data_IF_569856204014
#
_entry.id   IF_569856204014
#
_cell.length_a   1.000
_cell.length_b   1.000
_cell.length_c   1.000
_cell.angle_alpha   90.00
_cell.angle_beta   90.00
_cell.angle_gamma   90.00
#
_symmetry.space_group_name_H-M   'P 1'
#
loop_
_entity.id
_entity.type
_entity.pdbx_description
1 polymer ?
#
# COMPACT_ATOMS: atom_id res chain seq x y z
N UNK A 1 13.96 -18.88 6.16
CA UNK A 1 15.41 -18.50 6.53
C UNK A 1 14.89 -17.15 7.33
N UNK A 2 13.93 -16.72 7.60
CA UNK A 2 13.37 -15.30 8.25
C UNK A 2 14.30 -15.30 9.58
N UNK A 3 14.00 -16.04 10.10
CA UNK A 3 14.55 -16.37 11.64
C UNK A 3 16.41 -16.07 11.58
N UNK A 4 16.47 -16.67 10.56
CA UNK A 4 18.09 -16.21 10.37
C UNK A 4 18.71 -14.45 10.46
N UNK A 5 17.90 -14.19 9.53
CA UNK A 5 17.69 -12.27 9.15
C UNK A 5 17.73 -11.95 10.80
N UNK A 6 16.62 -12.62 11.31
CA UNK A 6 16.23 -11.67 12.85
C UNK A 6 17.19 -12.23 13.68
N UNK A 7 18.06 -12.95 13.82
CA UNK A 7 18.75 -13.64 14.78
C UNK A 7 20.61 -12.65 14.24
N UNK A 8 20.43 -12.58 12.66
CA UNK A 8 21.56 -11.54 12.51
C UNK A 8 21.10 -10.09 12.58
N UNK A 9 20.43 -9.24 12.45
CA UNK A 9 19.80 -8.06 13.33
C UNK A 9 19.90 -7.79 14.66
N UNK A 10 19.87 -8.92 15.62
CA UNK A 10 20.49 -8.70 16.97
C UNK A 10 22.13 -8.82 17.14
N UNK A 11 22.82 -9.20 16.40
CA UNK A 11 24.38 -9.10 16.66
C UNK A 11 24.86 -7.80 15.55
N UNK A 12 24.59 -7.46 14.24
CA UNK A 12 24.78 -6.43 13.40
C UNK A 12 23.80 -4.93 13.59
N UNK A 13 23.02 -4.92 14.20
CA UNK A 13 21.90 -3.95 14.16
C UNK A 13 20.55 -4.17 13.01
N UNK A 14 20.01 -3.90 13.13
CA UNK A 14 18.49 -4.08 12.32
C UNK A 14 19.05 -2.79 10.43
N UNK A 15 19.34 -1.56 11.44
CA UNK A 15 19.62 -0.70 10.13
C UNK A 15 21.20 -1.47 8.94
N UNK A 16 21.90 -1.80 9.87
CA UNK A 16 22.73 -2.36 8.71
C UNK A 16 22.35 -3.70 8.03
N UNK A 17 21.85 -4.51 8.39
CA UNK A 17 21.22 -5.44 7.54
C UNK A 17 20.28 -5.05 6.58
N UNK A 18 19.18 -4.19 6.89
CA UNK A 18 18.30 -3.84 5.78
C UNK A 18 18.56 -2.56 4.29
N UNK A 19 20.21 -2.26 5.17
CA UNK A 19 20.77 -1.24 3.85
C UNK A 19 21.27 -2.53 2.90
N UNK A 20 22.09 -3.60 3.56
CA UNK A 20 22.55 -5.09 2.34
C UNK A 20 21.38 -4.97 2.04
N UNK A 21 20.25 -5.10 2.59
CA UNK A 21 19.03 -6.16 1.70
C UNK A 21 17.97 -5.28 0.68
N UNK A 22 18.29 -4.16 0.37
CA UNK A 22 17.80 -3.03 -0.10
C UNK A 22 17.91 -3.54 -1.17
N UNK A 23 19.19 -3.72 -1.79
CA UNK A 23 19.91 -3.74 -3.51
C UNK A 23 18.40 -5.43 -3.88
N UNK A 24 18.16 -5.63 -2.82
CA UNK A 24 17.34 -6.94 -3.33
C UNK A 24 15.70 -6.36 -3.76
N UNK A 25 15.29 -5.48 -3.41
CA UNK A 25 14.08 -5.06 -3.99
C UNK A 25 14.15 -4.95 -5.10
N UNK A 26 15.27 -4.51 -5.74
CA UNK A 26 15.03 -4.70 -7.30
C UNK A 26 15.42 -5.82 -8.43
N UNK A 27 15.48 -7.10 -7.27
CA UNK A 27 16.13 -8.72 -7.95
C UNK A 27 14.91 -8.58 -9.09
N UNK A 28 15.40 -9.42 -10.22
CA UNK A 28 14.43 -9.46 -11.16
C UNK A 28 13.83 -10.89 -10.48
N UNK A 29 14.16 -11.81 -10.17
CA UNK A 29 12.64 -12.78 -9.31
C UNK A 29 11.74 -12.13 -8.38
N UNK A 30 10.56 -11.73 -8.43
CA UNK A 30 9.60 -11.38 -8.01
C UNK A 30 9.41 -11.92 -6.38
N UNK A 31 9.82 -13.24 -5.87
CA UNK A 31 9.53 -13.68 -5.18
C UNK A 31 10.93 -13.17 -4.06
N UNK A 32 11.94 -12.90 -4.37
CA UNK A 32 13.26 -12.60 -3.88
C UNK A 32 12.88 -10.95 -3.71
N UNK A 33 12.29 -10.06 -4.46
CA UNK A 33 11.49 -9.04 -4.17
C UNK A 33 10.38 -9.20 -3.08
N UNK A 34 9.84 -9.74 -3.08
CA UNK A 34 8.03 -9.92 -2.27
C UNK A 34 8.91 -10.47 -0.81
N UNK A 35 9.91 -11.39 -0.31
CA UNK A 35 10.40 -11.92 1.18
C UNK A 35 11.39 -10.66 1.66
N UNK A 36 12.05 -9.73 0.59
CA UNK A 36 12.78 -9.02 1.01
C UNK A 36 12.17 -8.00 1.82
N UNK A 37 10.83 -7.30 1.20
CA UNK A 37 9.86 -6.72 1.88
C UNK A 37 9.55 -7.54 2.84
N UNK A 38 8.72 -8.38 3.11
CA UNK A 38 9.10 -9.11 4.35
C UNK A 38 9.70 -9.19 5.29
N UNK A 39 10.93 -9.20 5.24
CA UNK A 39 11.82 -8.99 6.01
C UNK A 39 11.98 -7.28 6.69
N UNK A 40 11.71 -6.48 6.28
CA UNK A 40 11.80 -5.29 6.21
C UNK A 40 10.20 -5.05 7.45
N UNK A 41 9.18 -5.43 7.21
CA UNK A 41 8.04 -5.51 7.71
C UNK A 41 8.18 -6.37 9.05
N UNK A 42 8.91 -7.39 8.99
CA UNK A 42 9.16 -8.35 10.26
C UNK A 42 10.40 -7.70 11.22
N UNK A 43 11.41 -7.21 10.15
CA UNK A 43 11.97 -5.90 10.98
C UNK A 43 11.62 -4.98 12.23
N UNK A 44 10.57 -4.10 11.46
CA UNK A 44 10.08 -3.34 12.01
C UNK A 44 8.76 -3.16 13.07
N UNK A 45 8.56 -4.25 12.60
CA UNK A 45 7.68 -5.12 14.02
C UNK A 45 8.13 -5.90 15.27
N UNK A 46 9.86 -5.88 15.03
CA UNK A 46 10.25 -7.30 16.05
C UNK A 46 11.34 -5.77 16.90
N UNK A 47 11.76 -4.89 16.13
CA UNK A 47 12.61 -3.99 17.18
C UNK A 47 12.30 -2.55 16.87
N UNK A 48 12.69 -1.72 17.83
CA UNK A 48 12.42 -0.73 18.45
C UNK A 48 12.23 0.69 16.98
N UNK A 49 11.43 1.46 16.75
CA UNK A 49 11.72 2.40 15.73
C UNK A 49 12.49 2.90 15.70
N UNK A 50 13.36 3.19 16.81
CA UNK A 50 14.68 4.51 17.33
C UNK A 50 15.83 3.76 16.33
N UNK A 51 15.80 2.21 15.97
CA UNK A 51 16.92 1.76 14.84
C UNK A 51 17.21 1.70 14.06
N UNK A 52 15.72 2.65 13.42
CA UNK A 52 15.56 2.78 11.79
C UNK A 52 15.78 3.84 11.37
N UNK A 53 16.53 4.31 10.25
CA UNK A 53 15.67 5.41 9.68
C UNK A 53 14.76 5.68 8.68
N UNK A 54 13.27 5.58 9.77
CA UNK A 54 12.42 5.60 8.99
C UNK A 54 12.13 6.10 7.49
N UNK A 55 12.36 7.35 7.20
CA UNK A 55 12.36 7.99 5.88
C UNK A 55 13.02 7.02 4.65
N UNK A 56 14.24 6.68 4.94
CA UNK A 56 15.69 5.98 4.06
C UNK A 56 14.78 4.53 3.78
N UNK A 57 14.11 4.34 4.86
CA UNK A 57 13.59 2.91 5.06
C UNK A 57 12.65 2.88 3.76
N UNK A 58 11.59 4.17 4.26
CA UNK A 58 10.07 4.45 2.98
C UNK A 58 10.89 4.69 1.54
N UNK A 59 11.87 5.44 1.54
CA UNK A 59 12.38 5.60 0.47
C UNK A 59 12.47 4.31 -0.95
N UNK A 60 12.98 3.24 0.09
CA UNK A 60 13.91 2.14 -0.53
C UNK A 60 12.86 1.43 -1.03
N UNK A 61 11.81 1.30 0.24
CA UNK A 61 10.13 0.69 -0.41
C UNK A 61 8.95 0.95 -1.31
N UNK A 62 9.28 2.14 -1.39
CA UNK A 62 8.39 2.98 -1.93
C UNK A 62 8.66 2.60 -3.87
N UNK A 63 9.46 2.61 -4.34
CA UNK A 63 9.30 2.03 -6.26
C UNK A 63 8.76 0.68 -6.15
N UNK A 64 8.79 -0.44 -4.95
CA UNK A 64 8.07 -1.45 -4.97
C UNK A 64 6.26 -1.39 -5.16
N UNK A 65 5.80 -0.26 -4.75
CA UNK A 65 4.59 -0.15 -4.48
C UNK A 65 4.13 -0.20 -6.13
N UNK A 66 4.85 -0.33 -7.34
CA UNK A 66 4.51 0.03 -8.37
C UNK A 66 4.71 -1.29 -9.16
N UNK A 67 5.21 -2.35 -8.37
CA UNK A 67 6.01 -3.81 -8.98
C UNK A 67 4.25 -4.17 -9.67
N UNK A 68 5.08 -5.01 -10.94
CA UNK A 68 4.06 -5.64 -12.05
C UNK A 68 4.01 -6.71 -11.23
N UNK A 69 4.17 -7.40 -10.25
CA UNK A 69 3.55 -8.55 -9.62
C UNK A 69 2.68 -8.06 -8.37
N UNK A 70 1.60 -8.94 -7.96
CA UNK A 70 0.66 -7.87 -7.00
C UNK A 70 0.70 -8.28 -5.82
N UNK A 71 1.55 -9.72 -5.71
CA UNK A 71 2.42 -9.88 -4.11
C UNK A 71 3.19 -9.01 -3.99
N UNK A 72 4.04 -8.63 -4.84
CA UNK A 72 5.00 -7.61 -3.92
C UNK A 72 4.72 -6.08 -4.11
N UNK A 73 3.51 -6.21 -4.94
CA UNK A 73 2.84 -4.46 -4.19
C UNK A 73 2.09 -4.70 -2.91
N UNK A 74 1.33 -6.03 -3.12
CA UNK A 74 0.47 -6.13 -1.56
C UNK A 74 1.70 -6.18 -0.53
N UNK A 75 3.15 -6.32 -0.44
CA UNK A 75 4.02 -7.09 0.44
C UNK A 75 4.61 -5.23 0.99
N UNK A 76 4.56 -4.43 -0.21
CA UNK A 76 4.79 -3.19 -0.03
C UNK A 76 3.61 -1.96 0.94
N UNK A 77 2.29 -2.37 0.59
CA UNK A 77 0.97 -2.12 0.63
C UNK A 77 1.27 -2.35 2.31
N UNK A 78 1.34 -3.68 3.02
CA UNK A 78 1.29 -3.99 4.51
C UNK A 78 2.82 -3.33 5.20
N UNK A 79 3.98 -2.96 3.89
CA UNK A 79 5.18 -2.50 4.78
C UNK A 79 5.02 -0.83 4.62
N UNK A 80 4.11 -0.23 4.15
CA UNK A 80 3.58 0.83 4.42
C UNK A 80 2.83 1.21 5.65
N UNK A 81 1.73 0.41 5.80
CA UNK A 81 0.96 0.20 7.40
C UNK A 81 1.95 -0.09 8.39
N UNK A 82 2.87 -0.73 8.26
CA UNK A 82 3.85 -0.68 9.64
C UNK A 82 4.68 0.44 9.59
N UNK A 83 5.16 1.08 8.66
CA UNK A 83 6.66 2.29 9.09
C UNK A 83 5.21 3.21 9.16
N UNK A 84 4.11 3.86 8.97
CA UNK A 84 3.53 4.57 9.20
C UNK A 84 2.85 4.58 10.54
N UNK A 85 2.86 3.46 11.26
CA UNK A 85 2.36 3.08 12.41
C UNK A 85 3.60 3.45 13.50
N UNK A 86 4.54 3.02 12.64
CA UNK A 86 6.53 3.23 13.58
C UNK A 86 6.81 4.45 13.53
N UNK A 87 6.44 5.42 12.77
CA UNK A 87 6.57 7.02 12.59
C UNK A 87 5.62 7.68 13.56
N UNK A 88 4.05 7.00 13.49
CA UNK A 88 3.49 7.35 14.49
C UNK A 88 2.95 8.79 14.24
N UNK A 89 1.33 9.15 14.88
CA UNK A 89 0.55 9.92 14.39
C UNK A 89 1.75 11.46 14.28
N UNK A 90 1.21 12.04 13.15
CA UNK A 90 1.81 13.31 12.82
C UNK A 90 2.52 13.84 12.17
N UNK A 91 3.49 12.30 11.98
CA UNK A 91 4.98 12.19 11.36
C UNK A 91 4.93 11.37 10.33
N UNK A 92 4.21 11.26 9.42
CA UNK A 92 3.83 10.69 8.69
C UNK A 92 4.18 11.41 7.18
N UNK A 93 4.72 12.77 6.95
CA UNK A 93 4.79 13.21 5.37
C UNK A 93 6.11 12.55 5.21
N UNK A 94 7.14 11.91 5.20
CA UNK A 94 7.81 10.98 4.57
C UNK A 94 7.24 9.96 3.73
N UNK A 95 6.32 9.22 4.27
CA UNK A 95 5.80 8.47 3.47
C UNK A 95 4.40 9.40 2.41
N UNK A 96 4.11 10.80 2.84
CA UNK A 96 3.23 10.82 1.54
C UNK A 96 4.49 11.71 0.41
N UNK A 97 5.68 11.82 1.09
CA UNK A 97 6.46 12.57 -0.06
C UNK A 97 7.20 11.50 -0.59
N UNK A 98 7.20 10.31 -0.30
CA UNK A 98 8.11 9.05 -1.17
C UNK A 98 6.55 8.88 -1.96
N UNK A 99 5.56 8.55 -1.67
CA UNK A 99 4.37 7.94 -2.56
C UNK A 99 4.20 9.16 -3.54
N UNK A 100 3.86 10.10 -2.94
CA UNK A 100 3.85 11.77 -4.41
C UNK A 100 4.77 11.53 -5.29
N UNK A 101 6.09 11.22 -4.91
CA UNK A 101 6.88 11.26 -6.05
C UNK A 101 6.83 9.58 -6.61
N UNK A 102 6.68 8.66 -6.47
CA UNK A 102 6.28 7.48 -6.91
C UNK A 102 5.46 7.85 -8.24
N UNK A 103 3.95 8.15 -8.25
CA UNK A 103 2.82 8.80 -8.75
C UNK A 103 3.80 9.50 -10.07
N UNK A 104 4.51 10.51 -9.29
CA UNK A 104 4.69 12.00 -10.14
C UNK A 104 5.96 11.39 -11.46
N UNK A 105 6.64 10.06 -11.15
CA UNK A 105 8.43 9.40 -11.77
C UNK A 105 7.94 8.17 -12.26
N UNK A 106 7.11 7.44 -11.50
CA UNK A 106 6.61 5.83 -12.52
C UNK A 106 5.76 5.71 -12.37
N UNK A 107 4.66 6.56 -12.70
CA UNK A 107 3.01 6.35 -13.52
C UNK A 107 2.16 5.60 -12.31
N UNK A 108 2.33 5.84 -11.00
CA UNK A 108 1.80 4.79 -10.48
C UNK A 108 0.13 6.17 -9.40
N UNK A 109 -0.26 6.26 -10.53
CA UNK A 109 -1.63 7.00 -10.62
C UNK A 109 -2.47 6.21 -9.70
N UNK A 110 -3.08 6.67 -8.79
CA UNK A 110 -4.03 6.02 -7.48
C UNK A 110 -3.05 5.03 -6.47
N UNK A 111 -1.53 5.14 -6.40
CA UNK A 111 -1.04 4.31 -5.40
C UNK A 111 -1.33 5.42 -3.69
N UNK A 112 -1.32 6.53 -4.14
CA UNK A 112 -1.82 7.49 -2.67
C UNK A 112 -3.32 6.93 -1.96
N UNK A 113 -3.89 6.93 -3.38
CA UNK A 113 -5.20 6.27 -2.59
C UNK A 113 -5.39 4.97 -2.25
N UNK A 114 -4.76 3.99 -2.94
CA UNK A 114 -4.24 3.34 -2.11
C UNK A 114 -3.84 2.37 -0.78
N UNK A 115 -2.42 3.55 -0.64
CA UNK A 115 -2.04 3.77 0.61
C UNK A 115 -3.27 4.14 1.50
N UNK A 116 -4.09 4.98 1.04
CA UNK A 116 -5.04 5.78 2.21
C UNK A 116 -6.15 5.03 2.45
N UNK A 117 -6.43 3.62 1.55
CA UNK A 117 -7.27 3.03 1.94
C UNK A 117 -6.56 1.65 3.03
N UNK A 118 -5.44 1.72 2.70
CA UNK A 118 -4.52 0.49 3.29
C UNK A 118 -4.64 1.13 4.71
N UNK A 119 -3.82 2.15 5.21
CA UNK A 119 -3.95 2.67 5.88
C UNK A 119 -5.12 2.91 6.93
N UNK A 120 -6.49 3.53 6.55
CA UNK A 120 -7.71 3.41 6.55
C UNK A 120 -8.11 2.20 7.42
N UNK A 121 -7.86 0.96 7.22
CA UNK A 121 -8.23 -0.42 7.67
C UNK A 121 -7.50 -0.33 9.29
N UNK A 122 -6.62 0.01 9.94
CA UNK A 122 -6.06 0.19 10.76
C UNK A 122 -5.56 -1.24 11.62
N UNK A 123 -5.07 -2.11 10.59
CA UNK A 123 -4.80 -3.49 10.95
C UNK A 123 -3.27 -3.65 10.53
N UNK A 124 -2.24 -4.90 10.91
CA UNK A 124 -1.03 -4.23 10.97
C UNK A 124 -1.20 -6.02 10.59
N UNK A 125 -0.34 -6.37 9.99
CA UNK A 125 0.61 -7.50 9.18
C UNK A 125 0.95 -8.29 10.70
N UNK A 126 1.21 -9.59 11.19
CA UNK A 126 1.80 -10.24 12.25
C UNK A 126 2.78 -10.96 12.06
N UNK A 127 3.58 -11.54 12.60
CA UNK A 127 3.84 -12.41 12.86
C UNK A 127 4.38 -13.63 12.95
N UNK A 128 4.08 -14.89 12.39
CA UNK A 128 3.37 -16.13 12.72
C UNK A 128 4.62 -17.10 13.96
N UNK A 129 4.58 -17.77 14.45
CA UNK A 129 5.51 -18.64 15.79
C UNK A 129 6.64 -18.86 14.65
N UNK A 130 6.98 -18.94 13.11
CA UNK A 130 8.23 -18.76 12.60
C UNK A 130 8.57 -18.34 11.92
N UNK A 131 8.24 -16.52 12.38
CA UNK A 131 8.82 -15.82 12.06
C UNK A 131 7.85 -15.07 11.25
N UNK A 132 7.23 -15.71 9.95
CA UNK A 132 6.87 -15.41 8.85
C UNK A 132 5.65 -14.34 8.77
N UNK A 133 5.76 -13.58 8.16
CA UNK A 133 4.72 -12.31 8.05
C UNK A 133 3.46 -12.82 7.14
N UNK A 134 2.28 -12.84 8.15
CA UNK A 134 0.81 -12.84 7.83
C UNK A 134 0.04 -11.50 7.47
N UNK A 135 -0.32 -11.16 6.17
CA UNK A 135 -0.80 -9.98 5.46
C UNK A 135 -2.09 -9.73 6.36
N UNK A 136 -2.44 -8.37 6.77
CA UNK A 136 -3.39 -7.91 7.41
C UNK A 136 -4.59 -8.34 6.56
N UNK A 137 -3.95 -7.65 5.50
CA UNK A 137 -5.38 -8.09 4.29
C UNK A 137 -5.37 -9.28 3.12
N UNK A 138 -6.07 -9.65 3.52
CA UNK A 138 -5.61 -11.06 2.62
C UNK A 138 -5.69 -10.92 0.75
N UNK A 139 -5.02 -12.04 0.23
CA UNK A 139 -5.01 -11.52 -1.31
C UNK A 139 -6.38 -12.00 -1.43
N UNK A 140 -7.48 -11.58 -2.81
CA UNK A 140 -7.93 -12.30 -3.25
C UNK A 140 -8.08 -13.54 -4.15
N UNK A 141 -8.76 -14.72 -4.06
CA UNK A 141 -8.26 -15.50 -4.42
C UNK A 141 -8.81 -15.55 -5.77
N UNK A 142 -8.23 -15.37 -7.21
CA UNK A 142 -8.46 -15.44 -8.74
C UNK A 142 -10.09 -16.73 -9.00
N UNK A 143 -10.32 -16.85 -8.09
CA UNK A 143 -11.88 -17.92 -8.34
C UNK A 143 -13.27 -17.53 -7.82
N UNK A 144 -13.10 -16.04 -7.14
CA UNK A 144 -14.16 -15.31 -6.66
C UNK A 144 -14.76 -14.35 -7.17
N UNK A 145 -14.57 -14.88 -8.43
CA UNK A 145 -15.55 -13.20 -9.10
C UNK A 145 -16.71 -13.87 -9.19
N UNK A 146 -17.39 -12.97 -8.77
CA UNK A 146 -19.53 -13.21 -9.03
C UNK A 146 -20.02 -14.32 -7.71
N UNK A 147 -20.54 -12.91 -6.58
CA UNK A 147 -21.71 -12.87 -5.93
C UNK A 147 -21.50 -13.12 -4.34
N UNK A 148 -19.69 -13.54 -3.87
CA UNK A 148 -20.11 -13.52 -2.13
C UNK A 148 -18.88 -12.25 -1.79
N UNK A 149 -20.48 -11.65 -1.04
CA UNK A 149 -20.40 -10.19 -0.17
C UNK A 149 -19.09 -9.97 0.59
N UNK A 150 -18.26 -10.94 0.76
CA UNK A 150 -17.31 -10.87 1.74
C UNK A 150 -15.62 -10.67 1.33
N UNK A 151 -15.64 -10.21 0.11
CA UNK A 151 -14.14 -9.78 -0.32
C UNK A 151 -14.21 -8.28 0.11
N UNK A 152 -13.10 -8.04 0.81
CA UNK A 152 -12.75 -6.86 0.90
C UNK A 152 -12.76 -5.92 -0.06
N UNK A 153 -12.85 -4.93 -0.03
CA UNK A 153 -12.86 -4.20 -1.43
C UNK A 153 -12.19 -2.48 -0.79
N UNK A 154 -11.93 -2.14 -1.95
CA UNK A 154 -11.13 -0.71 -1.77
C UNK A 154 -10.38 -0.56 -2.51
N UNK A 155 -9.31 0.92 -2.82
CA UNK A 155 -8.31 1.73 -3.16
C UNK A 155 -7.24 0.56 -2.92
N UNK A 156 -6.74 0.07 -1.95
CA UNK A 156 -5.97 -1.10 -1.52
C UNK A 156 -6.11 -2.01 -2.54
N UNK A 157 -6.76 -2.72 -2.40
CA UNK A 157 -7.69 -3.73 -3.03
C UNK A 157 -7.49 -3.78 -4.88
N UNK A 158 -8.17 -2.88 -5.30
CA UNK A 158 -7.65 -2.58 -6.76
C UNK A 158 -6.66 -2.26 -6.88
N UNK A 159 -5.96 -1.33 -6.31
CA UNK A 159 -4.51 -1.42 -6.51
C UNK A 159 -3.33 -3.09 -6.72
N UNK A 160 -3.98 -3.61 -5.60
CA UNK A 160 -3.00 -4.54 -5.74
C UNK A 160 -3.57 -5.47 -6.72
N UNK A 161 -4.60 -5.41 -7.38
CA UNK A 161 -5.23 -6.28 -8.60
C UNK A 161 -4.23 -5.52 -9.66
N UNK A 162 -5.13 -4.72 -9.78
CA UNK A 162 -4.93 -3.96 -10.83
C UNK A 162 -3.46 -3.45 -11.50
N UNK A 163 -2.35 -3.18 -10.81
CA UNK A 163 -1.42 -2.69 -10.57
C UNK A 163 -0.78 -1.32 -11.41
N UNK A 164 -1.97 -0.54 -11.75
CA UNK A 164 -1.47 1.20 -12.29
C UNK A 164 -3.61 1.17 -11.97
N UNK A 165 -3.09 2.36 -11.35
CA UNK A 165 -4.71 2.78 -11.96
C UNK A 165 -5.18 3.61 -13.26
N UNK A 166 -5.78 2.47 -13.94
CA UNK A 166 -6.49 3.00 -15.08
C UNK A 166 -5.98 3.20 -16.67
N UNK A 167 -5.87 2.11 -17.07
CA UNK A 167 -6.88 1.76 -18.31
C UNK A 167 -7.63 0.94 -18.23
N UNK A 168 -8.88 1.05 -17.93
CA UNK A 168 -9.63 0.22 -17.77
C UNK A 168 -9.96 -0.38 -19.12
N UNK A 169 -9.37 -0.88 -19.91
CA UNK A 169 -10.24 -1.54 -20.78
C UNK A 169 -10.96 -2.72 -20.10
N UNK A 170 -12.49 -2.02 -19.58
CA UNK A 170 -13.46 -2.97 -19.73
C UNK A 170 -13.51 -3.43 -21.21
N UNK A 171 -13.02 -4.82 -21.32
CA UNK A 171 -13.19 -5.30 -22.88
C UNK A 171 -15.07 -6.06 -22.30
N UNK A 172 -15.94 -6.02 -22.59
CA UNK A 172 -17.19 -6.08 -22.94
C UNK A 172 -17.23 -7.31 -24.17
N UNK A 173 -15.92 -8.23 -23.90
CA UNK A 173 -16.55 -9.17 -24.77
C UNK A 173 -17.90 -10.29 -24.41
N UNK A 174 -19.07 -9.72 -24.63
CA UNK A 174 -20.43 -9.92 -24.69
C UNK A 174 -20.18 -10.38 -25.96
N UNK A 175 -20.22 -11.65 -26.36
CA UNK A 175 -20.64 -12.21 -27.98
C UNK A 175 -22.70 -12.16 -27.62
N UNK A 176 -23.19 -11.73 -28.93
CA UNK A 176 -24.29 -11.32 -29.00
C UNK A 176 -24.83 -10.92 -30.66
N UNK A 177 -24.84 -12.13 -31.81
CA UNK A 177 -25.62 -11.81 -32.64
C UNK A 177 -26.12 -11.25 -32.72
N UNK A 178 -26.72 -10.16 -33.42
CA UNK A 178 -27.96 -10.24 -33.92
C UNK A 178 -27.75 -8.82 -35.37
N UNK A 179 -28.02 -9.43 -36.53
CA UNK A 179 -28.43 -8.66 -37.89
C UNK A 179 -28.55 -7.10 -38.05
N UNK A 180 -28.59 -6.80 -39.26
CA UNK A 180 -28.59 -5.78 -39.61
C UNK A 180 -29.65 -4.84 -39.96
N UNK A 181 -29.86 -3.60 -39.62
CA UNK A 181 -30.77 -2.60 -40.41
C UNK A 181 -30.38 -1.52 -40.58
N UNK A 182 -30.47 -0.94 -41.67
CA UNK A 182 -30.16 0.78 -41.96
C UNK A 182 -30.61 1.86 -41.64
N UNK A 183 -30.41 3.18 -41.68
CA UNK A 183 -30.38 3.98 -41.63
C UNK A 183 -30.79 5.15 -40.30
N UNK A 184 -29.80 5.83 -39.25
CA UNK A 184 -30.26 6.83 -39.36
C UNK A 184 -29.34 7.97 -38.35
N UNK A 185 -28.81 9.02 -39.26
CA UNK A 185 -27.65 9.94 -39.22
C UNK A 185 -27.94 11.19 -38.48
N UNK A 186 -27.70 11.29 -36.86
CA UNK A 186 -27.48 12.12 -36.11
C UNK A 186 -26.37 12.09 -35.68
N UNK A 187 -25.56 13.02 -35.65
CA UNK A 187 -24.25 13.95 -35.19
C UNK A 187 -25.00 14.95 -33.99
N UNK A 188 -24.14 14.41 -32.48
CA UNK A 188 -24.58 14.72 -31.15
C UNK A 188 -22.95 14.98 -30.97
N UNK A 189 -22.47 15.96 -30.90
CA UNK A 189 -21.62 15.79 -30.08
C UNK A 189 -22.15 15.96 -28.44
N UNK A 190 -20.80 14.99 -28.44
CA UNK A 190 -21.14 14.53 -26.65
C UNK A 190 -19.97 15.29 -26.37
N UNK A 191 -19.48 15.98 -24.71
CA UNK A 191 -18.92 16.49 -23.88
C UNK A 191 -17.65 15.56 -23.56
N UNK A 192 -16.49 15.43 -24.32
CA UNK A 192 -15.83 14.39 -23.55
C UNK A 192 -15.93 14.49 -22.25
N UNK A 193 -15.10 12.92 -21.59
CA UNK A 193 -15.15 12.73 -20.26
C UNK A 193 -13.93 13.72 -19.44
N UNK A 194 -14.18 14.80 -18.69
CA UNK A 194 -13.56 15.73 -18.22
C UNK A 194 -12.17 14.82 -17.04
N UNK A 195 -10.65 14.70 -17.39
CA UNK A 195 -10.26 14.27 -16.96
C UNK A 195 -10.39 14.88 -15.34
N UNK A 196 -10.27 14.56 -14.28
CA UNK A 196 -10.58 15.23 -13.01
C UNK A 196 -8.98 15.15 -12.91
N UNK A 197 -8.49 16.36 -12.96
CA UNK A 197 -7.11 16.83 -12.36
C UNK A 197 -7.56 16.12 -10.98
N UNK A 198 -7.09 15.76 -9.88
CA UNK A 198 -7.13 16.75 -8.53
C UNK A 198 -6.28 17.43 -8.24
N UNK A 199 -6.32 19.03 -8.41
CA UNK A 199 -5.56 20.01 -8.06
C UNK A 199 -5.76 20.04 -6.51
N UNK A 200 -5.69 19.05 -5.83
CA UNK A 200 -5.84 18.87 -4.07
C UNK A 200 -5.13 18.12 -3.59
N UNK A 201 -4.15 18.19 -2.82
CA UNK A 201 -3.25 18.14 -1.92
C UNK A 201 -3.78 17.07 -0.98
N UNK A 202 -3.10 15.82 -1.71
CA UNK A 202 -3.61 14.57 -1.40
C UNK A 202 -3.67 14.51 0.39
N UNK A 203 -4.83 14.28 1.07
CA UNK A 203 -4.84 14.34 2.76
C UNK A 203 -5.25 12.80 2.67
N UNK A 204 -4.75 12.43 3.99
CA UNK A 204 -4.69 11.01 4.71
C UNK A 204 -5.91 11.49 5.68
N UNK A 205 -6.92 10.42 5.91
CA UNK A 205 -8.01 10.18 6.25
C UNK A 205 -8.34 11.09 8.07
N UNK A 206 -6.87 10.93 8.27
CA UNK A 206 -6.81 11.50 10.19
C UNK A 206 -6.32 13.15 9.65
N UNK A 207 -5.98 13.47 8.66
CA UNK A 207 -5.24 15.37 8.55
C UNK A 207 -6.85 16.09 8.62
N UNK A 208 -7.09 15.98 9.74
CA UNK A 208 -7.69 17.63 10.03
C UNK A 208 -7.85 18.28 9.21
N UNK A 209 -8.93 19.02 8.87
CA UNK A 209 -8.72 20.56 8.22
C UNK A 209 -8.10 21.37 9.69
N UNK A 210 -7.10 21.38 8.93
CA UNK A 210 -6.14 22.60 9.94
C UNK A 210 -6.17 23.78 9.48
N UNK A 211 -7.74 24.51 8.86
CA UNK A 211 -8.29 25.68 8.67
C UNK A 211 -9.56 25.72 8.85
N UNK A 212 -9.31 26.13 9.72
CA UNK A 212 -10.94 27.32 10.56
C UNK A 212 -11.23 26.29 11.99
N UNK A 213 -10.94 27.09 13.18
CA UNK A 213 -11.50 27.03 14.88
C UNK A 213 -10.48 26.61 15.65
N UNK A 214 -9.80 27.64 16.09
CA UNK A 214 -9.39 27.39 17.53
C UNK A 214 -10.71 27.67 18.02
N UNK A 215 -10.82 25.97 18.74
CA UNK A 215 -11.81 26.14 20.18
C UNK A 215 -12.01 24.57 19.50
N UNK A 216 -11.41 23.48 21.04
CA UNK A 216 -11.93 22.32 20.67
C UNK A 216 -10.52 20.98 21.05
N UNK A 217 -9.59 21.20 21.43
CA UNK A 217 -8.38 19.93 21.13
C UNK A 217 -9.53 18.82 21.92
N UNK A 218 -10.20 17.70 20.98
CA UNK A 218 -10.21 16.40 21.54
C UNK A 218 -9.20 15.63 21.57
N UNK A 219 -8.53 15.57 22.37
CA UNK A 219 -7.37 14.94 22.14
C UNK A 219 -7.82 13.22 22.30
N UNK A 220 -7.77 12.80 21.20
CA UNK A 220 -8.24 11.11 21.25
C UNK A 220 -6.68 10.75 21.36
N UNK A 221 -6.84 10.11 22.75
CA UNK A 221 -5.73 9.32 23.74
C UNK A 221 -4.87 8.14 23.31
N UNK A 222 -4.22 7.96 22.30
CA UNK A 222 -4.01 6.67 22.33
C UNK A 222 -2.88 6.36 23.14
N UNK A 223 -3.26 5.98 24.19
CA UNK A 223 -2.38 5.16 25.43
C UNK A 223 -3.05 4.22 25.79
N UNK A 224 -4.44 3.40 24.92
CA UNK A 224 -5.10 2.90 25.49
C UNK A 224 -4.74 1.36 24.85
N UNK A 225 -3.72 1.36 23.76
CA UNK A 225 -3.18 -0.08 23.02
C UNK A 225 -2.28 -0.46 24.05
N UNK A 226 -2.34 -1.26 24.96
CA UNK A 226 -1.45 -1.82 26.03
C UNK A 226 -0.75 -2.95 24.75
N UNK A 227 0.34 -3.28 24.60
CA UNK A 227 1.38 -4.03 24.11
C UNK A 227 1.39 -5.22 24.86
N UNK A 228 0.82 -6.11 25.22
CA UNK A 228 0.65 -7.45 25.53
C UNK A 228 1.87 -8.13 25.17
N UNK A 229 3.14 -7.63 25.71
CA UNK A 229 4.49 -8.15 25.51
C UNK A 229 4.16 -9.50 26.55
N UNK A 230 4.06 -10.87 25.52
CA UNK A 230 4.27 -12.11 26.09
C UNK A 230 5.83 -12.75 25.70
N UNK A 231 6.37 -12.99 26.99
CA UNK A 231 8.12 -13.38 27.15
C UNK A 231 8.19 -14.51 26.64
#
# INVERSE_FOLDING_TARGET
NMKVFMQLMQILSPKSVLTVLTSNLQHRNSRVREETVNVFIAALLTFPSSDFNLPEVTNAIAPVLVDSKRRVRQAALEAFAVIAQAMGPGRIQPVVTAVDAIELTMGGDGVMAAITARLARRQLPRLNRDGLVEYAVPMPSSGTIRGQSNTPRGADIDWILAGTAGTGSADPSGSSRSTPGPNDSFSMSGPSPRRFFSAGKNRLPWEGDQAKDVTQVRVIDFRSFTFVSIM
#
